data_IF_190202522629
#
_entry.id   IF_190202522629
#
_cell.length_a   1.000
_cell.length_b   1.000
_cell.length_c   1.000
_cell.angle_alpha   90.00
_cell.angle_beta   90.00
_cell.angle_gamma   90.00
#
_symmetry.space_group_name_H-M   'P 1'
#
loop_
_entity.id
_entity.type
_entity.pdbx_description
1 polymer ?
#
# COMPACT_ATOMS: atom_id res chain seq x y z
N UNK A 1 -0.67 -0.77 10.87
CA UNK A 1 -1.50 -1.03 12.07
C UNK A 1 -0.78 -2.76 12.20
N UNK A 2 -0.94 -2.78 13.55
CA UNK A 2 -0.53 -4.14 14.32
C UNK A 2 -1.67 -4.96 13.66
N UNK A 3 -1.20 -6.68 13.75
CA UNK A 3 -2.18 -7.58 13.71
C UNK A 3 -3.11 -7.60 14.41
N UNK A 4 -3.87 -8.02 13.86
CA UNK A 4 -5.28 -8.41 14.21
C UNK A 4 -6.78 -6.70 14.33
N UNK A 5 -5.61 -6.06 13.73
CA UNK A 5 -6.91 -4.79 13.95
C UNK A 5 -8.00 -4.87 12.91
N UNK A 6 -8.99 -4.90 13.35
CA UNK A 6 -9.66 -4.58 11.71
C UNK A 6 -9.57 -3.40 11.05
N UNK A 7 -9.85 -3.92 9.45
CA UNK A 7 -9.68 -3.15 8.59
C UNK A 7 -11.26 -2.65 7.82
N UNK A 8 -11.70 -1.23 8.19
CA UNK A 8 -12.69 -1.02 7.38
C UNK A 8 -12.75 -1.31 5.70
N UNK A 9 -13.42 -1.03 5.15
CA UNK A 9 -13.84 -1.54 3.94
C UNK A 9 -13.75 -0.12 3.07
N UNK A 10 -12.75 0.35 2.66
CA UNK A 10 -12.70 2.10 2.11
C UNK A 10 -13.93 2.26 1.41
N UNK A 11 -14.62 3.63 1.14
CA UNK A 11 -14.96 4.18 0.20
C UNK A 11 -14.20 4.96 -0.84
N UNK A 12 -14.33 5.20 -2.30
CA UNK A 12 -14.06 5.70 -3.06
C UNK A 12 -14.49 5.78 -4.67
N UNK A 13 -13.98 6.56 -5.06
CA UNK A 13 -14.01 6.09 -6.93
C UNK A 13 -13.65 5.27 -7.39
N UNK A 14 -14.49 4.52 -8.20
CA UNK A 14 -14.26 3.23 -9.11
C UNK A 14 -15.24 3.47 -10.13
N UNK A 15 -14.76 3.15 -11.46
CA UNK A 15 -15.17 2.74 -12.50
C UNK A 15 -16.36 1.75 -12.66
N UNK A 16 -17.63 2.63 -13.50
CA UNK A 16 -18.69 1.51 -13.21
C UNK A 16 -19.31 1.32 -14.81
N UNK A 17 -18.78 0.08 -15.06
CA UNK A 17 -19.04 -0.55 -16.42
C UNK A 17 -19.88 -0.66 -17.17
N UNK A 18 -21.34 -0.65 -16.46
CA UNK A 18 -22.78 -0.67 -16.55
C UNK A 18 -23.07 0.87 -17.30
N UNK A 19 -23.09 2.11 -16.41
CA UNK A 19 -23.06 3.39 -16.76
C UNK A 19 -22.14 3.92 -17.72
N UNK A 20 -20.93 3.36 -17.46
CA UNK A 20 -20.19 4.29 -17.83
C UNK A 20 -19.16 5.59 -17.30
N UNK A 21 -19.56 5.20 -16.42
CA UNK A 21 -19.27 6.44 -15.46
C UNK A 21 -18.51 6.15 -14.11
N UNK A 22 -17.89 7.36 -13.78
CA UNK A 22 -17.31 7.37 -12.14
C UNK A 22 -18.14 7.23 -11.23
N UNK A 23 -17.99 6.37 -10.41
CA UNK A 23 -19.09 6.28 -9.58
C UNK A 23 -18.74 6.32 -7.58
N UNK A 24 -19.00 6.98 -6.74
CA UNK A 24 -18.64 7.17 -5.42
C UNK A 24 -19.26 5.91 -4.46
N UNK A 25 -18.65 4.94 -4.02
CA UNK A 25 -19.23 4.06 -3.13
C UNK A 25 -18.07 3.35 -1.85
N UNK A 26 -18.63 2.38 -1.67
CA UNK A 26 -17.62 0.75 -0.97
C UNK A 26 -16.86 0.01 -1.75
N UNK A 27 -15.78 0.47 -2.28
CA UNK A 27 -14.80 -0.36 -2.93
C UNK A 27 -15.55 -1.81 -3.22
N UNK A 28 -15.72 -2.29 -4.08
CA UNK A 28 -16.20 -4.15 -4.47
C UNK A 28 -15.44 -4.79 -4.70
N UNK A 29 -13.68 -4.63 -5.12
CA UNK A 29 -12.47 -5.69 -5.03
C UNK A 29 -11.39 -5.09 -3.82
N UNK A 30 -11.70 -5.70 -2.66
CA UNK A 30 -10.48 -5.78 -1.81
C UNK A 30 -10.00 -6.91 -1.94
N UNK A 31 -8.89 -6.81 -1.83
CA UNK A 31 -7.26 -7.49 -2.00
C UNK A 31 -6.34 -7.74 -0.95
N UNK A 32 -6.37 -8.51 -0.50
CA UNK A 32 -4.64 -8.42 0.43
C UNK A 32 -2.98 -8.88 -0.07
N UNK A 33 -2.10 -8.24 0.15
CA UNK A 33 -0.95 -8.06 -0.81
C UNK A 33 0.08 -8.67 0.15
N UNK A 34 0.56 -9.92 0.30
CA UNK A 34 1.25 -10.45 1.19
C UNK A 34 3.00 -10.04 1.20
N UNK A 35 3.24 -9.15 2.04
CA UNK A 35 4.67 -8.72 2.08
C UNK A 35 5.50 -9.13 3.00
N UNK A 36 6.88 -9.01 2.91
CA UNK A 36 7.47 -8.38 4.06
C UNK A 36 8.60 -7.00 4.25
N UNK A 37 8.01 -6.28 5.60
CA UNK A 37 8.64 -5.14 6.06
C UNK A 37 10.17 -5.93 6.61
N UNK A 38 10.92 -4.66 6.82
CA UNK A 38 12.29 -4.67 7.86
C UNK A 38 12.18 -3.03 8.47
N UNK A 39 12.84 -3.39 9.55
CA UNK A 39 13.35 -2.08 10.32
C UNK A 39 14.51 -1.93 10.36
N UNK A 40 14.77 -0.60 9.93
CA UNK A 40 16.50 0.07 9.99
C UNK A 40 17.22 0.39 11.12
N UNK A 41 17.96 -0.22 11.45
CA UNK A 41 18.70 0.51 12.83
C UNK A 41 19.64 1.08 12.53
N UNK A 42 20.16 1.79 11.58
CA UNK A 42 21.83 2.32 11.09
C UNK A 42 20.98 3.06 10.01
N UNK A 43 20.57 4.72 9.96
CA UNK A 43 20.56 5.65 9.14
C UNK A 43 21.24 5.84 8.29
N UNK A 44 21.83 6.11 6.91
CA UNK A 44 22.47 6.88 6.11
C UNK A 44 21.94 8.04 5.60
N UNK A 45 23.57 9.47 6.20
CA UNK A 45 23.05 10.50 5.91
C UNK A 45 22.11 10.85 4.35
N UNK A 46 21.78 11.87 4.36
CA UNK A 46 21.37 12.68 3.48
C UNK A 46 22.51 13.03 2.04
N UNK A 47 21.99 12.38 1.01
CA UNK A 47 23.05 12.12 -0.03
C UNK A 47 24.21 11.21 -0.16
N UNK A 48 24.42 10.56 0.70
CA UNK A 48 25.19 9.37 1.16
C UNK A 48 24.24 7.84 0.81
N UNK A 49 25.77 6.92 0.53
CA UNK A 49 24.82 5.52 -0.41
C UNK A 49 25.78 4.60 0.57
N UNK A 50 25.30 3.38 0.44
CA UNK A 50 25.94 2.51 1.29
C UNK A 50 25.85 1.03 -0.49
N UNK A 51 27.11 0.11 0.13
CA UNK A 51 26.76 -1.01 -0.85
C UNK A 51 25.93 -2.00 -0.29
N UNK A 52 25.63 -2.61 -1.99
CA UNK A 52 24.49 -3.86 -1.69
C UNK A 52 24.59 -4.73 -0.52
N UNK A 53 26.25 -4.99 -0.48
CA UNK A 53 26.81 -5.87 0.41
C UNK A 53 26.75 -5.69 2.30
N UNK A 54 26.64 -4.70 2.30
CA UNK A 54 26.52 -4.11 3.95
C UNK A 54 25.32 -3.89 4.07
N UNK A 55 24.20 -3.45 3.46
CA UNK A 55 22.80 -3.63 3.98
C UNK A 55 22.14 -4.31 4.70
N UNK A 56 22.47 -5.99 5.12
CA UNK A 56 22.01 -6.39 5.94
C UNK A 56 22.26 -5.73 7.31
N UNK A 57 23.85 -5.14 7.63
CA UNK A 57 24.33 -4.62 9.05
C UNK A 57 23.26 -3.42 9.47
N UNK A 58 22.15 -2.83 8.33
CA UNK A 58 21.79 -1.90 8.35
C UNK A 58 19.88 -2.08 9.07
N UNK A 59 19.38 -3.67 8.70
CA UNK A 59 18.59 -4.16 9.40
C UNK A 59 18.56 -4.54 10.50
N UNK A 60 17.08 -4.16 11.46
CA UNK A 60 17.08 -4.89 12.99
C UNK A 60 16.91 -6.25 12.95
N UNK A 61 15.45 -6.32 11.72
CA UNK A 61 14.43 -7.26 11.77
C UNK A 61 13.40 -7.29 10.88
N UNK A 62 12.75 -8.40 10.73
CA UNK A 62 11.85 -8.60 9.78
C UNK A 62 10.12 -8.24 10.39
N UNK A 63 9.27 -8.45 9.73
CA UNK A 63 7.43 -8.53 10.01
C UNK A 63 6.57 -8.54 8.49
N UNK A 64 5.70 -9.53 8.83
CA UNK A 64 4.99 -9.60 7.88
C UNK A 64 4.08 -8.67 7.92
N UNK A 65 3.91 -8.32 6.20
CA UNK A 65 3.17 -6.99 6.17
C UNK A 65 2.05 -7.36 5.04
N UNK A 66 1.12 -6.97 5.44
CA UNK A 66 -0.27 -7.01 4.72
C UNK A 66 -0.83 -5.75 3.70
N UNK A 67 -0.36 -5.36 2.85
CA UNK A 67 -0.37 -4.04 1.74
C UNK A 67 -2.15 -4.18 1.58
N UNK A 68 -3.15 -3.59 1.86
CA UNK A 68 -4.73 -3.93 1.74
C UNK A 68 -5.12 -3.19 0.67
N UNK A 69 -5.37 -3.99 -0.61
CA UNK A 69 -5.93 -3.14 -1.82
C UNK A 69 -7.30 -2.92 -2.13
N UNK A 70 -7.68 -1.56 -2.65
CA UNK A 70 -8.61 -2.02 -3.38
C UNK A 70 -8.92 -1.70 -4.78
N UNK A 71 -8.75 -2.86 -5.76
CA UNK A 71 -8.28 -3.19 -6.69
C UNK A 71 -9.10 -1.97 -7.67
N UNK A 72 -10.54 -2.29 -7.50
CA UNK A 72 -11.34 -0.89 -8.40
C UNK A 72 -10.89 0.51 -8.35
N UNK A 73 -11.00 0.91 -7.13
CA UNK A 73 -10.28 2.23 -6.68
C UNK A 73 -8.91 2.26 -7.74
N UNK A 74 -8.12 1.75 -7.03
CA UNK A 74 -6.93 1.42 -7.88
C UNK A 74 -7.16 1.67 -9.13
N UNK A 75 -7.28 0.77 -10.12
CA UNK A 75 -7.62 0.87 -11.48
C UNK A 75 -7.97 2.11 -11.87
N UNK A 76 -8.84 2.90 -11.33
CA UNK A 76 -9.43 4.13 -11.62
C UNK A 76 -7.93 5.32 -11.85
N UNK A 77 -7.74 5.23 -10.23
CA UNK A 77 -6.89 6.44 -10.18
C UNK A 77 -5.11 6.34 -10.81
N UNK A 78 -4.55 5.24 -10.81
CA UNK A 78 -3.60 4.43 -11.05
C UNK A 78 -2.63 5.68 -11.90
N UNK A 79 -3.54 5.84 -13.24
CA UNK A 79 -2.71 6.50 -14.63
C UNK A 79 -2.98 8.16 -13.73
N UNK A 80 -1.56 9.24 -14.07
CA UNK A 80 -0.18 8.72 -14.22
C UNK A 80 0.79 8.25 -13.26
N UNK A 81 -0.19 8.71 -11.54
CA UNK A 81 0.51 9.01 -10.61
C UNK A 81 0.78 7.50 -9.51
N UNK A 82 0.79 6.83 -9.95
CA UNK A 82 0.81 5.84 -9.21
C UNK A 82 -0.98 5.43 -8.15
N UNK A 83 -0.55 4.50 -7.14
CA UNK A 83 -1.66 4.34 -6.47
C UNK A 83 -2.04 5.15 -5.48
N UNK A 84 -3.03 5.71 -4.93
CA UNK A 84 -2.81 6.57 -3.72
C UNK A 84 -4.38 6.13 -2.48
N UNK A 85 -5.25 6.31 -3.36
CA UNK A 85 -6.51 6.08 -1.83
C UNK A 85 -6.67 4.68 -1.68
N UNK A 86 -6.24 3.78 -2.89
CA UNK A 86 -6.39 2.28 -2.87
C UNK A 86 -5.48 1.69 -2.15
N UNK A 87 -4.21 2.06 -1.52
CA UNK A 87 -3.34 1.83 -0.56
C UNK A 87 -3.49 2.68 0.65
N UNK A 88 -4.04 4.17 0.35
CA UNK A 88 -4.18 4.74 1.75
C UNK A 88 -4.86 4.38 2.83
N UNK A 89 -5.48 5.79 3.36
CA UNK A 89 -6.15 5.35 4.66
C UNK A 89 -7.43 4.77 5.16
N UNK A 90 -7.28 3.55 5.47
CA UNK A 90 -8.56 2.55 5.87
C UNK A 90 -9.12 3.43 7.11
N UNK A 91 -9.69 4.22 7.42
CA UNK A 91 -10.09 4.86 8.54
C UNK A 91 -11.60 4.66 8.23
#
# INVERSE_FOLDING_TARGET
>A
MPSSTPVRRPKGIRWDHESGQPVFGPAVQMDFELEMGYFVSKPIPMGETIKAIDAPDHIFGFVLLNDWSSRDIQAFEMTPLGPFHSKGKIS
#
